data_IF_808074190086
#
_entry.id   IF_808074190086
#
_cell.length_a   1.000
_cell.length_b   1.000
_cell.length_c   1.000
_cell.angle_alpha   90.00
_cell.angle_beta   90.00
_cell.angle_gamma   90.00
#
_symmetry.space_group_name_H-M   'P 1'
#
loop_
_entity.id
_entity.type
_entity.pdbx_description
1 polymer ?
#
# COMPACT_ATOMS: atom_id res chain seq x y z
N UNK A 1 2.64 44.22 12.18
CA UNK A 1 3.53 43.86 13.60
C UNK A 1 3.81 42.34 12.70
N UNK A 2 5.28 42.21 13.10
CA UNK A 2 5.47 40.76 13.24
C UNK A 2 5.00 39.68 14.00
N UNK A 3 4.43 38.59 12.79
CA UNK A 3 3.53 37.58 13.26
C UNK A 3 4.35 36.74 13.85
N UNK A 4 5.55 36.46 13.77
CA UNK A 4 6.43 35.90 13.99
C UNK A 4 6.44 35.20 15.50
N UNK A 5 6.95 36.45 16.40
CA UNK A 5 6.76 35.41 17.50
C UNK A 5 5.39 35.06 18.37
N UNK A 6 4.58 34.81 17.88
CA UNK A 6 2.97 34.24 17.78
C UNK A 6 3.14 32.99 17.41
N UNK A 7 3.93 32.86 15.90
CA UNK A 7 3.91 31.37 15.42
C UNK A 7 4.73 30.72 16.07
N UNK A 8 5.82 30.99 16.51
CA UNK A 8 6.69 30.24 17.78
C UNK A 8 5.85 29.73 18.69
N UNK A 9 4.95 31.08 19.54
CA UNK A 9 4.59 30.04 20.52
C UNK A 9 3.74 29.13 20.27
N UNK A 10 3.02 29.63 19.12
CA UNK A 10 2.03 28.27 18.68
C UNK A 10 2.22 27.15 18.35
N UNK A 11 3.44 26.87 17.37
CA UNK A 11 4.49 26.07 17.56
C UNK A 11 4.74 25.31 18.92
N UNK A 12 5.44 26.03 19.56
CA UNK A 12 5.71 25.20 20.37
C UNK A 12 5.03 24.64 21.75
N UNK A 13 3.67 25.07 21.58
CA UNK A 13 2.39 25.21 22.52
C UNK A 13 2.04 23.59 21.51
N UNK A 14 1.82 23.16 20.34
CA UNK A 14 1.72 21.90 19.56
C UNK A 14 2.37 21.23 19.81
N UNK A 15 3.79 21.79 19.76
CA UNK A 15 4.55 20.45 20.06
C UNK A 15 4.70 19.72 21.32
N UNK A 16 4.41 20.72 22.46
CA UNK A 16 4.42 20.27 23.89
C UNK A 16 2.84 19.49 24.03
N UNK A 17 1.89 19.95 23.28
CA UNK A 17 0.74 19.10 23.03
C UNK A 17 0.61 17.88 22.78
N UNK A 18 1.47 17.73 21.89
CA UNK A 18 1.66 16.42 20.59
C UNK A 18 2.57 15.38 21.63
N UNK A 19 3.56 16.34 22.14
CA UNK A 19 3.96 14.85 23.30
C UNK A 19 3.49 14.50 24.70
N UNK A 20 2.84 15.26 24.91
CA UNK A 20 1.67 14.20 26.03
C UNK A 20 0.77 12.87 25.43
N UNK A 21 0.44 12.76 24.09
CA UNK A 21 0.63 11.63 23.90
C UNK A 21 1.46 10.68 22.99
N UNK A 22 2.69 11.04 23.33
CA UNK A 22 3.46 10.05 23.09
C UNK A 22 4.06 10.22 21.38
N UNK A 23 3.59 11.47 20.68
CA UNK A 23 4.00 11.89 19.52
C UNK A 23 5.33 12.39 19.22
N UNK A 24 6.14 11.84 18.30
CA UNK A 24 8.34 12.71 18.24
C UNK A 24 7.65 13.51 17.46
N UNK A 25 8.00 15.28 17.43
CA UNK A 25 7.59 16.24 16.46
C UNK A 25 8.96 16.65 16.21
N UNK A 26 9.28 16.79 14.90
CA UNK A 26 10.56 17.14 14.44
C UNK A 26 9.98 18.22 13.64
N UNK A 27 10.59 19.77 13.99
CA UNK A 27 10.95 20.77 13.16
C UNK A 27 11.89 20.57 11.87
N UNK A 28 10.95 20.97 10.48
CA UNK A 28 11.46 20.84 9.20
C UNK A 28 12.63 21.36 9.10
N UNK A 29 14.29 20.77 8.70
CA UNK A 29 14.81 20.99 7.96
C UNK A 29 15.01 22.51 7.45
N UNK A 30 15.17 23.23 7.83
CA UNK A 30 15.12 24.87 6.84
C UNK A 30 14.81 25.03 5.27
N UNK A 31 13.39 24.37 4.66
CA UNK A 31 13.26 24.65 3.67
C UNK A 31 12.14 24.95 3.55
N UNK A 32 11.01 25.86 3.78
CA UNK A 32 10.05 26.43 3.94
C UNK A 32 8.87 25.66 2.45
N UNK A 33 8.77 23.92 2.12
CA UNK A 33 8.38 24.06 0.87
C UNK A 33 7.21 23.03 1.36
N UNK A 34 6.21 23.42 0.85
CA UNK A 34 4.66 22.99 0.88
C UNK A 34 3.61 23.59 2.09
N UNK A 35 4.06 23.91 2.90
CA UNK A 35 3.50 24.39 3.99
C UNK A 35 3.40 23.43 5.37
N UNK A 36 5.01 23.23 5.11
CA UNK A 36 4.92 22.12 6.72
C UNK A 36 5.89 23.27 7.92
N UNK A 37 5.12 23.25 9.14
CA UNK A 37 5.90 23.81 9.87
C UNK A 37 6.53 22.83 10.70
N UNK A 38 5.76 21.49 11.02
CA UNK A 38 6.20 20.14 11.91
C UNK A 38 6.34 19.61 11.15
N UNK A 39 6.68 18.05 11.27
CA UNK A 39 6.76 16.66 11.15
C UNK A 39 6.69 16.07 12.25
N UNK A 40 5.72 14.85 12.25
CA UNK A 40 5.26 13.72 13.11
C UNK A 40 6.01 12.86 12.46
N UNK A 41 6.74 11.96 13.06
CA UNK A 41 7.57 10.54 12.50
C UNK A 41 7.38 9.55 13.30
N UNK A 42 6.85 8.44 12.41
CA UNK A 42 5.99 6.98 13.52
C UNK A 42 7.68 6.23 12.41
N UNK A 43 8.27 5.50 13.42
CA UNK A 43 8.65 4.17 12.43
C UNK A 43 7.56 2.89 12.78
N UNK A 44 7.00 3.13 11.39
CA UNK A 44 6.05 1.84 11.48
C UNK A 44 6.49 0.27 11.06
N UNK A 45 7.82 -0.06 10.97
CA UNK A 45 8.87 -0.71 11.46
C UNK A 45 10.25 -0.32 11.34
N UNK A 46 11.25 -1.78 11.62
CA UNK A 46 12.87 -1.13 11.84
C UNK A 46 13.12 -0.47 10.62
N UNK A 47 12.81 -0.17 9.41
CA UNK A 47 12.85 0.60 7.85
C UNK A 47 12.33 1.72 6.99
N UNK A 48 10.91 1.63 7.57
CA UNK A 48 10.26 2.54 6.95
C UNK A 48 9.63 3.78 8.27
N UNK A 49 9.86 4.88 7.74
CA UNK A 49 9.70 6.26 8.57
C UNK A 49 8.33 6.33 7.89
N UNK A 50 6.92 6.50 8.32
CA UNK A 50 5.76 7.36 8.39
C UNK A 50 5.90 8.76 8.55
N UNK A 51 5.20 9.47 8.25
CA UNK A 51 5.57 11.28 8.48
C UNK A 51 3.79 11.51 8.25
N UNK A 52 3.77 12.61 9.52
CA UNK A 52 2.17 13.32 8.93
C UNK A 52 3.03 14.76 8.93
N UNK A 53 2.84 15.96 7.95
CA UNK A 53 3.03 17.36 7.82
C UNK A 53 1.97 18.12 8.33
N UNK A 54 2.55 18.63 9.50
CA UNK A 54 1.72 19.80 10.02
C UNK A 54 2.10 21.38 9.83
N UNK A 55 0.85 22.07 9.16
CA UNK A 55 0.77 22.89 9.36
C UNK A 55 0.27 23.58 11.07
N UNK A 56 1.14 24.80 11.32
CA UNK A 56 0.57 25.65 12.59
C UNK A 56 0.33 26.65 11.99
N UNK A 57 -1.06 27.38 12.22
CA UNK A 57 -1.51 28.51 12.36
C UNK A 57 -1.96 29.04 13.53
N UNK A 58 -0.94 29.96 14.22
CA UNK A 58 -1.50 31.01 15.28
C UNK A 58 -1.87 32.33 15.07
N UNK A 59 -3.11 32.07 16.08
CA UNK A 59 -3.50 33.78 15.77
C UNK A 59 -4.30 34.23 16.94
N UNK A 60 -3.87 35.52 17.16
CA UNK A 60 -4.76 36.41 18.77
C UNK A 60 -6.12 37.02 17.84
N UNK A 61 -7.36 36.42 18.84
CA UNK A 61 -8.60 36.45 18.39
C UNK A 61 -8.96 38.05 19.40
N UNK A 62 -9.14 39.05 18.48
CA UNK A 62 -9.42 40.26 19.23
C UNK A 62 -10.77 40.77 18.85
N UNK A 63 -11.73 40.32 17.77
CA UNK A 63 -12.90 40.34 16.97
C UNK A 63 -12.57 39.30 16.19
N UNK A 64 -12.14 39.27 15.01
CA UNK A 64 -12.02 37.85 14.21
C UNK A 64 -10.87 37.96 12.99
N UNK A 65 -10.72 36.73 12.85
CA UNK A 65 -9.24 36.31 11.94
C UNK A 65 -10.04 35.52 10.62
N UNK A 66 -8.90 35.29 10.11
CA UNK A 66 -8.71 33.86 8.96
C UNK A 66 -7.84 33.47 9.39
N UNK A 67 -7.84 32.09 8.23
CA UNK A 67 -6.91 31.21 8.60
C UNK A 67 -7.29 30.82 6.85
N UNK A 68 -6.00 30.77 6.19
CA UNK A 68 -6.38 30.49 4.98
C UNK A 68 -4.97 29.40 4.77
N UNK A 69 -5.21 28.21 3.84
CA UNK A 69 -4.73 27.09 3.28
C UNK A 69 -4.75 26.99 1.76
N UNK A 70 -3.50 26.91 1.01
CA UNK A 70 -3.76 26.27 -0.45
C UNK A 70 -4.08 25.43 -0.47
N UNK A 71 -5.24 25.03 -1.74
CA UNK A 71 -5.78 23.60 -1.95
C UNK A 71 -4.86 22.58 -1.86
N UNK A 72 -3.32 22.84 -2.47
CA UNK A 72 -2.52 22.15 -3.15
C UNK A 72 -1.85 21.65 -1.76
N UNK A 73 -2.46 21.88 -0.40
CA UNK A 73 -1.31 21.06 0.42
C UNK A 73 -2.13 19.90 1.35
N UNK A 74 -3.28 20.32 1.06
CA UNK A 74 -4.30 19.12 1.88
C UNK A 74 -4.40 18.10 1.19
N UNK A 75 -3.99 17.03 1.61
CA UNK A 75 -4.32 15.57 1.12
C UNK A 75 -4.31 14.37 2.62
N UNK A 76 -4.44 13.27 2.62
CA UNK A 76 -3.85 12.39 3.43
C UNK A 76 -3.27 12.49 4.40
N UNK A 77 -1.97 12.89 4.02
CA UNK A 77 -0.88 13.07 4.93
C UNK A 77 -0.35 14.75 5.66
N UNK A 78 -1.39 15.55 5.33
CA UNK A 78 -1.66 16.61 6.18
C UNK A 78 -2.51 17.06 7.10
N UNK A 79 -2.42 17.26 7.99
CA UNK A 79 -2.78 17.94 9.24
C UNK A 79 -2.90 19.61 9.64
N UNK A 80 -3.57 20.27 9.84
CA UNK A 80 -3.88 22.05 10.12
C UNK A 80 -3.84 21.79 11.66
N UNK A 81 -2.85 22.43 12.46
CA UNK A 81 -3.05 23.19 13.42
C UNK A 81 -3.35 24.61 13.80
N UNK A 82 -4.27 25.14 13.99
CA UNK A 82 -4.90 26.53 14.43
C UNK A 82 -4.70 26.49 16.30
N UNK A 83 -3.69 27.79 16.55
CA UNK A 83 -3.94 27.50 18.09
C UNK A 83 -4.35 29.25 18.07
N UNK A 84 -5.35 29.58 19.06
CA UNK A 84 -5.68 30.47 19.27
C UNK A 84 -5.57 31.32 20.50
N UNK A 85 -5.20 32.38 21.01
CA UNK A 85 -5.31 33.00 21.76
C UNK A 85 -6.07 34.21 21.96
N UNK A 86 -7.02 33.96 23.04
CA UNK A 86 -8.51 34.98 22.64
C UNK A 86 -7.58 36.16 24.01
N UNK A 87 -8.79 37.45 23.71
CA UNK A 87 -8.38 38.50 24.59
C UNK A 87 -8.40 38.34 25.75
N UNK A 88 -8.85 37.35 26.26
CA UNK A 88 -8.53 36.76 28.00
C UNK A 88 -7.27 36.29 28.31
N UNK A 89 -6.49 36.07 27.45
CA UNK A 89 -5.40 35.36 27.14
C UNK A 89 -5.42 34.01 27.56
N UNK A 90 -6.54 33.15 27.20
CA UNK A 90 -7.37 31.73 27.23
C UNK A 90 -6.52 31.47 25.54
N UNK A 91 -5.86 30.29 25.79
CA UNK A 91 -5.50 29.29 24.60
C UNK A 91 -5.97 28.24 24.58
N UNK A 92 -6.44 28.71 22.57
CA UNK A 92 -7.01 27.07 22.61
C UNK A 92 -6.65 26.53 21.28
N UNK A 93 -6.59 25.10 21.14
CA UNK A 93 -6.32 24.21 20.14
C UNK A 93 -7.11 23.57 19.49
N UNK A 94 -6.60 23.98 17.97
CA UNK A 94 -7.80 22.59 17.29
C UNK A 94 -6.87 22.56 16.12
N UNK A 95 -7.50 20.84 15.64
CA UNK A 95 -6.86 20.10 15.16
C UNK A 95 -7.75 19.79 13.93
N UNK A 96 -7.51 19.73 12.12
CA UNK A 96 -8.35 19.20 11.25
C UNK A 96 -7.52 18.55 10.73
N UNK A 97 -8.08 17.63 9.69
CA UNK A 97 -8.19 16.78 8.87
C UNK A 97 -8.48 16.94 7.62
N UNK A 98 -8.29 16.17 6.70
CA UNK A 98 -8.94 16.25 5.28
C UNK A 98 -10.62 16.48 5.27
N UNK A 99 -11.05 15.64 5.55
CA UNK A 99 -12.05 15.32 5.74
C UNK A 99 -13.09 16.81 6.31
N UNK A 100 -12.35 17.70 7.62
CA UNK A 100 -12.71 18.47 8.27
C UNK A 100 -12.59 20.05 7.58
N UNK A 101 -12.17 20.05 6.51
CA UNK A 101 -11.85 21.35 5.35
C UNK A 101 -13.87 21.45 5.02
N UNK A 102 -14.37 21.23 5.35
CA UNK A 102 -16.03 21.17 4.84
C UNK A 102 -16.17 22.10 5.54
N UNK A 103 -15.98 22.48 6.34
CA UNK A 103 -16.18 23.94 7.65
C UNK A 103 -15.68 25.06 7.01
N UNK A 104 -14.77 24.90 5.92
CA UNK A 104 -13.92 26.42 5.32
C UNK A 104 -14.32 26.90 4.34
N UNK A 105 -14.27 27.81 3.87
CA UNK A 105 -15.23 28.53 2.46
C UNK A 105 -14.01 28.03 1.48
N UNK A 106 -14.60 27.31 0.56
CA UNK A 106 -13.74 27.20 -0.61
C UNK A 106 -13.78 28.17 -1.85
N UNK A 107 -12.22 28.57 -1.93
CA UNK A 107 -12.04 29.69 -3.43
C UNK A 107 -11.55 28.99 -4.39
N UNK A 108 -10.94 29.77 -5.52
CA UNK A 108 -10.30 28.85 -6.22
C UNK A 108 -9.08 28.55 -6.09
N UNK A 109 -8.42 28.84 -5.46
CA UNK A 109 -6.76 28.28 -5.27
C UNK A 109 -6.47 27.90 -3.47
N UNK A 110 -7.54 28.63 -2.63
CA UNK A 110 -7.66 28.01 -1.31
C UNK A 110 -8.51 27.91 -0.34
N UNK A 111 -8.57 26.96 0.92
CA UNK A 111 -9.58 27.16 1.90
C UNK A 111 -9.92 27.93 2.84
N UNK A 112 -10.86 28.66 2.80
CA UNK A 112 -10.23 30.14 4.19
C UNK A 112 -11.62 29.72 5.38
N UNK A 113 -11.16 30.18 6.49
CA UNK A 113 -11.75 29.69 8.03
C UNK A 113 -11.56 31.08 8.49
N UNK A 114 -13.38 31.75 8.54
CA UNK A 114 -13.10 32.96 9.37
C UNK A 114 -13.95 32.40 10.44
N UNK A 115 -12.66 33.21 11.46
CA UNK A 115 -13.13 32.65 12.99
C UNK A 115 -13.53 34.12 13.87
N UNK A 116 -14.48 34.07 14.16
CA UNK A 116 -15.53 35.51 15.02
C UNK A 116 -15.26 34.62 16.09
N UNK A 117 -14.99 36.12 17.31
CA UNK A 117 -14.84 35.63 18.96
C UNK A 117 -15.94 35.18 19.23
N UNK A 118 -17.22 35.56 18.93
CA UNK A 118 -18.57 35.31 19.51
C UNK A 118 -18.63 33.95 19.11
N UNK A 119 -18.46 33.45 17.83
CA UNK A 119 -18.95 32.19 17.26
C UNK A 119 -17.73 30.75 17.46
N UNK A 120 -16.67 31.14 17.63
CA UNK A 120 -15.59 29.97 17.54
C UNK A 120 -15.53 29.02 18.29
N UNK A 121 -15.79 29.17 19.53
CA UNK A 121 -16.26 27.85 20.58
C UNK A 121 -17.14 27.51 20.22
N UNK A 122 -18.21 27.62 19.78
CA UNK A 122 -19.44 26.60 19.29
C UNK A 122 -18.95 26.47 18.01
N UNK A 123 -18.21 26.83 16.84
CA UNK A 123 -17.98 26.52 15.32
C UNK A 123 -17.12 25.48 15.72
N UNK A 124 -16.24 25.84 16.19
CA UNK A 124 -14.56 25.10 16.30
C UNK A 124 -14.52 23.26 17.52
N UNK A 125 -15.84 23.43 18.38
CA UNK A 125 -16.11 22.61 19.75
C UNK A 125 -15.29 21.34 19.09
N UNK A 126 -15.79 20.59 18.00
CA UNK A 126 -15.25 19.11 17.74
C UNK A 126 -14.24 19.13 16.81
N UNK A 127 -13.64 20.22 16.72
CA UNK A 127 -12.21 20.43 16.38
C UNK A 127 -11.19 20.47 17.50
N UNK A 128 -11.42 20.49 18.48
CA UNK A 128 -10.78 20.85 19.82
C UNK A 128 -9.27 19.47 19.78
N UNK A 129 -8.44 19.71 19.58
CA UNK A 129 -6.76 18.51 20.45
C UNK A 129 -7.23 18.25 21.45
N UNK A 130 -7.73 16.91 21.64
CA UNK A 130 -8.09 16.08 22.82
C UNK A 130 -7.28 14.64 22.55
N UNK A 131 -8.11 14.28 23.39
CA UNK A 131 -7.38 12.81 23.27
C UNK A 131 -8.14 11.46 21.69
N UNK A 132 -9.35 12.20 21.54
CA UNK A 132 -10.21 11.31 19.84
C UNK A 132 -8.82 12.00 19.25
N UNK A 133 -8.85 13.74 19.25
CA UNK A 133 -8.20 13.74 17.80
C UNK A 133 -6.53 13.17 17.85
N UNK A 134 -6.11 13.16 19.21
CA UNK A 134 -4.30 12.20 19.01
C UNK A 134 -4.93 10.94 18.77
N UNK A 135 -6.09 10.05 19.33
CA UNK A 135 -6.17 8.54 19.10
C UNK A 135 -6.51 9.08 16.88
N UNK A 136 -6.83 10.10 16.38
CA UNK A 136 -7.60 9.96 14.76
C UNK A 136 -5.94 10.32 14.25
N UNK A 137 -4.87 10.82 14.84
CA UNK A 137 -3.52 10.82 14.50
C UNK A 137 -2.92 9.43 14.23
N UNK A 138 -2.64 8.78 15.85
CA UNK A 138 -2.53 7.27 15.68
C UNK A 138 -2.90 6.65 14.78
N UNK A 139 -4.35 6.34 14.64
CA UNK A 139 -5.31 5.52 13.47
C UNK A 139 -4.54 5.55 12.21
N UNK A 140 -4.39 7.54 11.32
CA UNK A 140 -3.86 7.41 10.38
C UNK A 140 -2.49 6.87 10.43
N UNK A 141 -1.25 6.43 11.27
CA UNK A 141 -0.23 6.12 11.07
C UNK A 141 -0.40 4.59 11.25
N UNK A 142 -1.46 3.70 11.64
CA UNK A 142 -2.27 2.87 11.51
C UNK A 142 -2.24 2.57 10.19
N UNK A 143 -3.12 3.36 9.41
CA UNK A 143 -3.13 3.18 7.71
C UNK A 143 -1.98 3.19 6.81
N UNK A 144 -1.22 3.89 7.63
CA UNK A 144 -0.32 4.02 6.38
C UNK A 144 0.65 2.87 6.86
N UNK A 145 0.22 2.02 7.77
CA UNK A 145 1.14 0.27 7.59
C UNK A 145 0.38 -0.86 6.94
N UNK A 146 -0.76 -0.47 6.56
CA UNK A 146 -1.32 -1.26 5.43
C UNK A 146 -0.49 -1.32 4.11
N UNK A 147 -0.56 -2.32 3.76
CA UNK A 147 0.58 -2.35 2.28
C UNK A 147 -0.89 -2.02 0.98
N UNK A 148 -0.05 -1.16 0.62
CA UNK A 148 -1.50 -0.23 -0.42
C UNK A 148 -0.69 -1.00 -1.96
N UNK A 149 -0.04 -1.82 -1.88
CA UNK A 149 0.17 -2.98 -3.39
C UNK A 149 0.15 -3.94 -3.40
N UNK A 150 0.50 -5.00 -4.68
CA UNK A 150 0.61 -6.21 -4.47
C UNK A 150 0.85 -6.51 -5.32
N UNK A 151 2.15 -7.54 -5.57
CA UNK A 151 3.13 -8.12 -6.68
C UNK A 151 2.91 -9.36 -6.66
N UNK A 152 2.79 -9.63 -8.00
CA UNK A 152 2.76 -10.93 -8.12
C UNK A 152 4.66 -11.73 -8.28
N UNK A 153 4.80 -12.81 -7.78
CA UNK A 153 6.13 -13.27 -8.01
C UNK A 153 5.90 -14.76 -8.91
N UNK A 154 6.20 -15.03 -10.21
CA UNK A 154 6.16 -16.26 -10.70
C UNK A 154 7.59 -16.90 -11.24
N UNK A 155 7.72 -18.13 -10.38
CA UNK A 155 8.70 -18.70 -10.94
C UNK A 155 8.46 -19.76 -12.14
N UNK A 156 9.55 -19.16 -13.05
CA UNK A 156 9.21 -19.77 -14.62
C UNK A 156 9.38 -21.69 -14.33
N UNK A 157 10.80 -21.67 -13.66
CA UNK A 157 10.65 -23.19 -13.70
C UNK A 157 9.56 -24.50 -13.34
N UNK A 158 8.99 -23.60 -12.33
CA UNK A 158 8.00 -24.36 -10.88
C UNK A 158 6.50 -24.13 -12.32
N UNK A 159 6.15 -22.87 -12.97
CA UNK A 159 5.53 -22.73 -14.12
C UNK A 159 5.44 -23.91 -15.04
N UNK A 160 6.19 -23.57 -15.62
CA UNK A 160 6.98 -24.89 -17.01
C UNK A 160 5.83 -26.21 -16.34
N UNK A 161 6.52 -26.61 -15.24
CA UNK A 161 6.21 -28.08 -14.70
C UNK A 161 4.67 -28.14 -14.43
N UNK A 162 4.25 -26.87 -13.77
CA UNK A 162 3.09 -26.99 -13.49
C UNK A 162 2.33 -26.49 -14.76
N UNK A 163 2.59 -26.11 -15.85
CA UNK A 163 1.61 -26.59 -17.19
C UNK A 163 1.72 -27.84 -17.85
N UNK A 164 2.87 -28.50 -17.74
CA UNK A 164 3.43 -30.02 -18.56
C UNK A 164 2.29 -30.55 -17.86
N UNK A 165 2.18 -30.46 -16.37
CA UNK A 165 1.13 -31.57 -15.31
C UNK A 165 -0.32 -31.59 -15.73
N UNK A 166 -0.19 -29.95 -15.26
CA UNK A 166 -1.82 -29.60 -15.74
C UNK A 166 -2.45 -30.38 -17.02
N UNK A 167 -1.71 -30.07 -18.10
CA UNK A 167 -1.97 -30.53 -19.82
C UNK A 167 -2.17 -31.85 -19.43
N UNK A 168 -1.34 -33.13 -19.08
CA UNK A 168 -1.32 -34.26 -18.97
C UNK A 168 -2.75 -34.70 -18.32
N UNK A 169 -2.67 -34.19 -17.16
CA UNK A 169 -3.81 -34.60 -16.10
C UNK A 169 -5.31 -34.30 -16.80
N UNK A 170 -5.36 -33.46 -17.33
CA UNK A 170 -6.34 -32.80 -17.75
C UNK A 170 -6.68 -33.61 -19.11
N UNK A 171 -5.75 -33.65 -20.34
CA UNK A 171 -5.92 -34.00 -21.45
C UNK A 171 -6.20 -35.64 -21.24
N UNK A 172 -5.99 -36.35 -20.26
CA UNK A 172 -6.27 -37.73 -19.36
C UNK A 172 -7.68 -37.87 -19.48
N UNK A 173 -8.25 -37.03 -18.77
CA UNK A 173 -9.91 -36.77 -18.13
C UNK A 173 -11.11 -36.63 -19.44
N UNK A 174 -10.59 -35.60 -20.05
CA UNK A 174 -11.35 -34.73 -21.09
C UNK A 174 -11.26 -35.38 -22.86
N UNK A 175 -9.95 -36.15 -22.79
CA UNK A 175 -9.70 -36.64 -23.94
C UNK A 175 -9.46 -35.75 -25.33
N UNK A 176 -9.32 -34.66 -25.04
CA UNK A 176 -9.42 -33.18 -26.14
C UNK A 176 -8.01 -32.74 -26.19
N UNK A 177 -6.98 -32.19 -27.08
CA UNK A 177 -6.18 -31.42 -27.15
C UNK A 177 -6.45 -30.12 -27.03
N UNK A 178 -6.15 -29.78 -25.61
CA UNK A 178 -5.96 -28.16 -24.87
C UNK A 178 -5.02 -27.53 -25.71
N UNK A 179 -5.19 -26.08 -25.23
CA UNK A 179 -4.41 -25.11 -26.28
C UNK A 179 -3.19 -24.60 -24.78
N UNK A 180 -2.77 -24.29 -25.81
CA UNK A 180 -1.43 -23.87 -25.07
C UNK A 180 -1.94 -22.62 -24.38
N UNK A 181 -1.38 -22.55 -23.13
CA UNK A 181 -1.33 -21.34 -22.41
C UNK A 181 -0.66 -20.13 -23.12
N UNK A 182 -1.83 -18.61 -22.33
CA UNK A 182 -1.10 -17.46 -22.47
C UNK A 182 -0.96 -16.83 -21.52
N UNK A 183 -0.21 -16.17 -21.20
CA UNK A 183 0.71 -15.93 -19.73
C UNK A 183 -0.21 -15.29 -19.04
N UNK A 184 -0.73 -13.98 -19.81
CA UNK A 184 -2.18 -12.77 -19.18
C UNK A 184 -3.19 -13.74 -19.27
N UNK A 185 -3.74 -14.61 -19.62
CA UNK A 185 -4.76 -15.02 -18.80
C UNK A 185 -4.59 -15.93 -17.54
N UNK A 186 -3.59 -16.56 -17.82
CA UNK A 186 -2.87 -16.89 -15.92
C UNK A 186 -3.00 -16.23 -14.98
N UNK A 187 -2.19 -15.42 -15.58
CA UNK A 187 -2.16 -14.15 -14.62
C UNK A 187 -3.26 -13.19 -14.30
N UNK A 188 -4.45 -13.22 -15.34
CA UNK A 188 -5.95 -12.35 -15.30
C UNK A 188 -6.55 -13.99 -14.35
N UNK A 189 -6.70 -15.01 -14.50
CA UNK A 189 -7.06 -15.99 -13.59
C UNK A 189 -6.45 -15.96 -11.80
N UNK A 190 -5.56 -15.88 -12.18
CA UNK A 190 -4.99 -16.10 -10.61
C UNK A 190 -5.13 -14.84 -9.83
N UNK A 191 -5.35 -13.31 -10.70
CA UNK A 191 -5.86 -12.08 -9.58
C UNK A 191 -7.03 -12.57 -9.43
N UNK A 192 -8.15 -12.87 -10.32
CA UNK A 192 -9.71 -13.20 -10.13
C UNK A 192 -9.43 -13.63 -9.08
N UNK A 193 -8.86 -14.95 -9.00
CA UNK A 193 -9.66 -16.15 -8.09
C UNK A 193 -8.89 -15.96 -7.03
N UNK A 194 -7.72 -15.56 -6.64
CA UNK A 194 -6.86 -15.33 -5.29
C UNK A 194 -6.48 -14.17 -4.93
N UNK A 195 -6.57 -13.16 -5.53
CA UNK A 195 -5.87 -11.75 -5.11
C UNK A 195 -7.36 -11.31 -3.74
N UNK A 196 -6.82 -11.85 -2.52
CA UNK A 196 -7.75 -11.12 -1.69
C UNK A 196 -7.63 -9.70 -1.33
N UNK A 197 -6.59 -9.42 -1.30
CA UNK A 197 -5.93 -8.51 -0.49
C UNK A 197 -6.61 -6.77 -1.10
N UNK A 198 -7.25 -6.28 0.44
CA UNK A 198 -7.69 -5.30 0.19
C UNK A 198 -6.84 -4.00 -0.59
N UNK A 199 -7.26 -3.91 -1.31
CA UNK A 199 -5.88 -2.35 -2.43
C UNK A 199 -6.90 -1.32 -2.57
N UNK A 200 -5.69 -0.50 -1.80
CA UNK A 200 -5.98 1.21 -2.37
C UNK A 200 -5.79 1.35 -3.86
N UNK A 201 -5.07 1.00 -4.13
CA UNK A 201 -4.42 1.37 -5.21
C UNK A 201 -4.79 -0.12 -6.69
N UNK A 202 -5.29 -0.01 -7.48
CA UNK A 202 -5.75 -0.32 -8.39
C UNK A 202 -4.44 -1.00 -9.64
N UNK A 203 -3.52 -1.65 -9.11
CA UNK A 203 -2.26 -1.56 -9.25
C UNK A 203 -1.55 -2.67 -9.52
N UNK A 204 -1.04 -3.60 -9.90
CA UNK A 204 -0.49 -5.31 -9.33
C UNK A 204 0.53 -5.32 -10.49
N UNK A 205 1.76 -5.20 -10.13
CA UNK A 205 3.15 -5.54 -10.65
C UNK A 205 3.38 -7.31 -10.80
N UNK A 206 3.67 -7.63 -12.07
CA UNK A 206 3.72 -9.23 -12.10
C UNK A 206 5.32 -9.30 -12.42
N UNK A 207 6.09 -10.32 -11.82
CA UNK A 207 7.28 -10.55 -12.17
C UNK A 207 7.35 -11.84 -12.54
N UNK A 208 7.72 -12.52 -13.95
CA UNK A 208 7.95 -13.99 -14.27
C UNK A 208 9.60 -14.03 -14.44
N UNK A 209 9.75 -14.75 -13.44
CA UNK A 209 11.91 -15.18 -13.57
C UNK A 209 11.94 -16.29 -14.65
N UNK A 210 12.61 -16.27 -15.67
CA UNK A 210 12.96 -17.36 -16.18
C UNK A 210 14.22 -17.47 -16.55
N UNK A 211 14.45 -18.93 -16.03
CA UNK A 211 16.22 -19.30 -16.29
C UNK A 211 16.48 -19.31 -18.22
N UNK A 212 17.37 -18.83 -18.46
CA UNK A 212 18.32 -19.07 -19.49
C UNK A 212 18.22 -20.41 -20.36
N UNK A 213 18.22 -21.80 -19.27
CA UNK A 213 18.42 -22.90 -19.46
C UNK A 213 17.15 -23.44 -19.66
N UNK A 214 15.43 -22.75 -19.32
CA UNK A 214 14.35 -23.03 -19.43
C UNK A 214 13.22 -22.88 -20.57
N UNK A 215 13.01 -24.06 -21.20
CA UNK A 215 12.03 -23.82 -22.37
C UNK A 215 10.97 -23.47 -22.10
N UNK A 216 10.36 -22.76 -21.10
CA UNK A 216 9.12 -22.27 -20.42
C UNK A 216 8.17 -21.82 -22.18
N UNK A 217 8.88 -20.93 -22.93
CA UNK A 217 8.41 -20.66 -24.11
C UNK A 217 7.78 -21.47 -25.27
N UNK A 218 8.45 -22.74 -24.61
CA UNK A 218 7.72 -23.57 -25.75
C UNK A 218 6.53 -24.22 -24.96
N UNK A 219 6.17 -23.93 -23.63
CA UNK A 219 4.91 -24.48 -23.30
C UNK A 219 3.91 -23.48 -22.88
N UNK A 220 4.23 -22.31 -22.81
CA UNK A 220 3.72 -20.92 -22.61
C UNK A 220 3.76 -20.11 -23.72
N UNK A 221 3.08 -19.48 -24.03
CA UNK A 221 2.55 -18.08 -24.93
C UNK A 221 2.93 -16.89 -24.11
N UNK A 222 4.10 -16.61 -24.48
CA UNK A 222 4.57 -14.91 -23.84
C UNK A 222 4.34 -14.04 -25.00
N UNK A 223 3.43 -12.73 -24.58
CA UNK A 223 3.14 -11.89 -25.66
C UNK A 223 4.07 -10.86 -25.04
N UNK A 224 5.30 -10.89 -25.42
CA UNK A 224 6.16 -9.83 -25.22
C UNK A 224 5.74 -8.25 -25.79
N UNK A 225 4.94 -7.75 -26.70
CA UNK A 225 3.87 -6.33 -26.98
C UNK A 225 2.85 -6.22 -26.14
N UNK A 226 2.23 -7.37 -25.38
CA UNK A 226 1.32 -7.17 -24.62
C UNK A 226 1.60 -7.12 -23.21
N UNK A 227 2.59 -6.20 -22.52
CA UNK A 227 2.72 -6.53 -21.20
C UNK A 227 1.92 -5.77 -20.14
N UNK A 228 0.62 -5.81 -20.82
CA UNK A 228 -0.17 -4.49 -19.76
C UNK A 228 -1.34 -4.66 -20.12
N UNK A 229 -2.41 -5.28 -19.06
CA UNK A 229 -3.85 -5.32 -19.54
C UNK A 229 -4.76 -5.07 -18.49
N UNK A 230 -5.80 -4.50 -18.12
CA UNK A 230 -6.94 -4.42 -16.95
C UNK A 230 -7.61 -5.87 -16.89
N UNK A 231 -7.94 -5.69 -15.70
CA UNK A 231 -9.04 -6.81 -15.18
C UNK A 231 -10.10 -6.15 -14.52
N UNK A 232 -11.00 -6.94 -15.16
CA UNK A 232 -12.64 -5.94 -14.95
C UNK A 232 -12.32 -4.93 -14.94
N UNK A 233 -11.90 -4.03 -15.86
CA UNK A 233 -12.20 -2.67 -16.20
C UNK A 233 -10.92 -1.90 -15.17
N UNK A 234 -10.92 -2.47 -13.94
CA UNK A 234 -10.71 -1.74 -12.59
C UNK A 234 -8.61 -1.81 -12.55
N UNK A 235 -8.66 -3.17 -12.87
CA UNK A 235 -7.22 -3.18 -11.73
C UNK A 235 -5.90 -3.09 -13.01
N UNK A 236 -5.24 -2.49 -13.31
CA UNK A 236 -3.88 -2.43 -14.13
C UNK A 236 -2.87 -3.53 -13.68
N UNK A 237 -2.63 -4.64 -15.02
CA UNK A 237 -1.87 -5.39 -14.05
C UNK A 237 -0.32 -5.11 -15.57
N UNK A 238 0.67 -5.09 -14.81
CA UNK A 238 2.05 -4.67 -15.47
C UNK A 238 3.02 -6.02 -15.28
N UNK A 239 3.04 -6.76 -16.57
CA UNK A 239 3.75 -8.23 -16.67
C UNK A 239 5.30 -7.61 -16.91
N UNK A 240 6.57 -7.94 -16.19
CA UNK A 240 7.96 -8.07 -16.42
C UNK A 240 7.90 -9.29 -16.29
N UNK A 241 8.85 -9.22 -17.51
CA UNK A 241 9.91 -10.82 -17.92
C UNK A 241 11.46 -11.01 -17.50
N UNK A 242 11.97 -11.67 -16.70
CA UNK A 242 13.48 -11.03 -16.34
C UNK A 242 14.14 -12.81 -17.00
N UNK A 243 14.91 -12.95 -17.21
CA UNK A 243 16.20 -13.96 -17.88
C UNK A 243 17.05 -13.71 -17.07
N UNK A 244 17.45 -15.07 -16.69
CA UNK A 244 18.62 -15.12 -15.48
C UNK A 244 19.17 -16.70 -15.78
N UNK A 245 20.52 -16.22 -16.12
CA UNK A 245 21.52 -17.08 -15.75
C UNK A 245 21.73 -18.41 -14.49
N UNK A 246 21.63 -17.30 -13.32
CA UNK A 246 21.16 -17.58 -11.71
C UNK A 246 20.44 -18.95 -11.68
N UNK A 247 20.62 -18.83 -10.59
CA UNK A 247 18.76 -19.92 -10.00
C UNK A 247 18.26 -18.75 -9.44
N UNK A 248 16.63 -19.39 -10.03
CA UNK A 248 16.19 -18.50 -10.16
C UNK A 248 15.05 -18.05 -8.53
N UNK A 249 15.47 -19.27 -7.69
CA UNK A 249 14.84 -19.11 -6.88
C UNK A 249 15.81 -17.98 -5.61
N UNK A 250 16.93 -17.73 -6.05
CA UNK A 250 17.63 -16.87 -5.27
C UNK A 250 17.18 -15.03 -5.46
N UNK A 251 16.92 -15.00 -7.39
CA UNK A 251 16.20 -13.75 -7.60
C UNK A 251 14.77 -13.22 -7.04
N UNK A 252 14.10 -14.45 -7.05
CA UNK A 252 12.64 -14.51 -6.03
C UNK A 252 13.07 -14.16 -4.92
N UNK A 253 13.69 -14.58 -4.02
CA UNK A 253 13.60 -14.41 -2.43
C UNK A 253 14.71 -12.77 -1.85
N UNK A 254 15.28 -12.34 -3.14
CA UNK A 254 16.08 -10.91 -3.10
C UNK A 254 14.95 -10.15 -3.23
N UNK A 255 13.76 -10.12 -4.54
CA UNK A 255 12.74 -9.69 -4.96
C UNK A 255 11.85 -9.43 -3.58
N UNK A 256 10.95 -10.70 -3.02
CA UNK A 256 9.99 -10.75 -1.95
C UNK A 256 10.74 -10.13 -0.55
N UNK A 257 12.49 -10.16 -0.74
CA UNK A 257 12.99 -9.18 0.65
C UNK A 257 12.65 -7.52 -0.04
N UNK A 258 12.77 -7.35 -0.90
CA UNK A 258 12.69 -6.10 -1.39
C UNK A 258 10.89 -5.53 -1.69
N UNK A 259 10.18 -6.34 -1.73
CA UNK A 259 8.39 -6.08 -1.55
C UNK A 259 8.03 -6.32 -0.96
N UNK A 260 8.25 -7.31 -0.04
CA UNK A 260 7.21 -7.85 1.63
C UNK A 260 6.92 -6.52 2.10
N UNK A 261 7.81 -5.64 2.52
CA UNK A 261 7.11 -4.54 3.19
C UNK A 261 6.60 -3.47 2.95
N UNK A 262 6.14 -3.40 1.23
CA UNK A 262 4.90 -2.33 0.86
C UNK A 262 4.47 -3.01 0.29
N UNK A 263 4.72 -4.71 -0.26
CA UNK A 263 3.09 -5.03 -1.05
C UNK A 263 3.18 -6.46 -0.43
N UNK A 264 1.40 -6.88 -0.80
CA UNK A 264 1.34 -7.61 -0.29
C UNK A 264 1.75 -8.42 -0.98
N UNK A 265 2.37 -10.22 -1.50
CA UNK A 265 2.86 -10.96 -2.15
C UNK A 265 2.33 -12.46 -2.24
N UNK A 266 1.52 -12.21 -3.74
CA UNK A 266 1.52 -13.66 -4.29
C UNK A 266 2.58 -14.36 -5.17
N UNK A 267 3.00 -16.15 -4.72
CA UNK A 267 4.17 -16.18 -5.02
C UNK A 267 3.79 -17.66 -5.74
N UNK A 268 3.91 -17.26 -7.19
CA UNK A 268 3.73 -18.80 -7.92
C UNK A 268 5.09 -20.01 -7.65
N UNK A 269 4.85 -20.41 -6.97
CA UNK A 269 6.46 -21.72 -6.30
C UNK A 269 6.15 -22.94 -5.40
N UNK A 270 6.86 -24.21 -5.82
CA UNK A 270 6.42 -24.93 -4.88
C UNK A 270 7.51 -26.08 -4.43
N UNK A 271 8.98 -25.01 -4.74
CA UNK A 271 10.33 -25.66 -4.63
C UNK A 271 10.40 -25.65 -2.98
N UNK A 272 11.42 -27.03 -2.57
CA UNK A 272 11.66 -26.55 -1.13
C UNK A 272 12.93 -26.25 -0.84
N UNK A 273 13.49 -25.37 -1.98
CA UNK A 273 14.34 -24.38 -2.17
C UNK A 273 13.82 -23.11 -1.51
N UNK A 274 12.67 -22.77 -1.35
CA UNK A 274 11.96 -22.05 -0.43
C UNK A 274 11.79 -21.80 0.53
N UNK A 275 11.85 -23.11 0.82
CA UNK A 275 10.88 -23.70 2.55
C UNK A 275 11.35 -22.83 3.49
N UNK A 276 12.95 -22.82 4.23
CA UNK A 276 13.25 -22.42 4.99
C UNK A 276 13.65 -20.80 4.91
N UNK A 277 13.63 -20.05 3.83
CA UNK A 277 13.34 -19.08 3.76
C UNK A 277 12.04 -18.23 4.27
N UNK A 278 10.78 -18.84 3.52
CA UNK A 278 9.66 -18.29 3.90
C UNK A 278 9.45 -18.63 5.63
N UNK A 279 9.70 -19.69 5.94
CA UNK A 279 9.70 -20.04 7.36
C UNK A 279 10.03 -18.72 7.99
N UNK A 280 11.53 -18.11 7.72
CA UNK A 280 12.15 -16.92 8.56
C UNK A 280 11.10 -15.77 8.43
N UNK A 281 10.42 -15.99 7.37
CA UNK A 281 9.66 -15.28 6.86
C UNK A 281 8.23 -14.98 7.76
N UNK A 282 7.32 -16.13 8.16
CA UNK A 282 6.04 -16.31 8.88
C UNK A 282 6.20 -15.64 9.89
N UNK A 283 7.60 -15.48 10.76
CA UNK A 283 8.02 -14.49 11.82
C UNK A 283 7.92 -12.82 11.65
N UNK A 284 7.66 -12.77 10.46
CA UNK A 284 8.17 -11.56 10.01
C UNK A 284 6.54 -10.48 9.36
N UNK A 285 5.98 -11.40 8.44
CA UNK A 285 4.95 -10.83 7.45
C UNK A 285 3.99 -12.26 6.97
N UNK A 286 2.88 -11.90 7.79
CA UNK A 286 1.97 -13.09 7.62
C UNK A 286 1.12 -13.12 5.76
N UNK A 287 1.29 -11.69 5.33
CA UNK A 287 0.75 -11.39 3.76
C UNK A 287 1.09 -11.69 2.33
N UNK A 288 1.60 -13.10 2.79
CA UNK A 288 1.88 -14.07 1.73
C UNK A 288 1.11 -14.61 1.25
N UNK A 289 0.43 -14.92 -0.13
CA UNK A 289 -0.34 -16.17 -0.95
C UNK A 289 0.37 -16.58 -1.46
N UNK A 290 0.31 -18.29 -1.55
CA UNK A 290 1.31 -19.30 -2.09
C UNK A 290 0.65 -20.08 -3.26
N UNK A 291 0.44 -19.44 -4.45
CA UNK A 291 0.28 -20.65 -5.49
C UNK A 291 1.27 -21.79 -5.80
N UNK A 292 0.41 -23.26 -5.18
CA UNK A 292 0.79 -24.55 -5.17
C UNK A 292 0.57 -25.30 -6.45
N UNK A 293 1.38 -26.37 -7.15
CA UNK A 293 0.24 -26.95 -7.71
C UNK A 293 -0.21 -28.72 -7.10
N UNK A 294 -1.43 -28.80 -6.73
CA UNK A 294 -1.93 -30.03 -5.64
C UNK A 294 -2.42 -31.48 -6.77
N UNK A 295 -1.34 -31.29 -8.10
CA UNK A 295 -2.28 -32.23 -8.48
C UNK A 295 -1.16 -33.54 -8.34
N UNK A 296 -0.94 -34.48 -7.67
CA UNK A 296 -0.12 -35.82 -7.18
C UNK A 296 0.63 -35.07 -6.54
N UNK A 297 1.01 -35.81 -5.32
CA UNK A 297 2.33 -35.42 -3.94
C UNK A 297 3.90 -35.61 -4.83
N UNK A 298 4.14 -34.20 -5.00
CA UNK A 298 5.52 -34.39 -5.17
C UNK A 298 6.48 -34.66 -4.34
N UNK A 299 7.76 -34.84 -4.62
CA UNK A 299 8.65 -35.19 -3.51
C UNK A 299 9.52 -33.27 -3.68
N UNK A 300 9.89 -33.56 -2.40
CA UNK A 300 10.55 -31.37 -2.46
C UNK A 300 9.41 -30.67 -2.79
N UNK A 301 7.92 -31.26 -2.24
CA UNK A 301 7.51 -29.50 -1.97
C UNK A 301 7.64 -28.76 -0.80
N UNK A 302 7.92 -27.63 -1.20
CA UNK A 302 8.02 -27.11 0.43
C UNK A 302 6.50 -27.14 1.33
N UNK A 303 6.96 -27.09 2.66
CA UNK A 303 6.21 -27.02 3.82
C UNK A 303 5.91 -25.94 4.34
N UNK A 304 5.28 -24.99 4.16
CA UNK A 304 4.63 -23.45 5.27
C UNK A 304 3.40 -23.28 5.47
N UNK A 305 3.15 -22.54 6.59
CA UNK A 305 2.00 -22.37 6.79
C UNK A 305 1.20 -21.14 6.36
N UNK A 306 1.67 -20.53 5.16
CA UNK A 306 1.28 -19.69 4.34
C UNK A 306 -0.48 -20.27 4.09
N UNK A 307 -1.30 -19.21 3.71
CA UNK A 307 -2.32 -19.58 2.88
C UNK A 307 -1.93 -19.78 1.18
N UNK A 308 -2.51 -20.79 1.04
CA UNK A 308 -2.61 -21.21 -0.71
C UNK A 308 -3.25 -21.82 -1.86
N UNK A 309 -3.29 -21.44 -2.55
CA UNK A 309 -4.62 -21.69 -3.86
C UNK A 309 -3.94 -22.66 -4.90
N UNK A 310 -4.56 -23.60 -5.61
CA UNK A 310 -4.04 -23.96 -6.76
C UNK A 310 -3.75 -23.48 -7.93
N UNK A 311 -2.49 -23.88 -8.38
CA UNK A 311 -2.17 -23.19 -9.69
C UNK A 311 -2.41 -23.88 -11.22
N UNK A 312 -2.93 -25.01 -10.94
CA UNK A 312 -3.59 -25.81 -12.05
C UNK A 312 -5.26 -25.70 -12.46
N UNK A 313 -5.52 -24.80 -11.59
CA UNK A 313 -7.05 -24.24 -11.82
C UNK A 313 -6.80 -22.71 -13.09
N UNK A 314 -5.92 -21.94 -12.73
CA UNK A 314 -5.91 -20.75 -13.84
C UNK A 314 -4.99 -21.26 -14.55
N UNK A 315 -4.10 -22.54 -14.81
CA UNK A 315 -3.63 -22.79 -16.02
C UNK A 315 -4.79 -23.59 -16.80
N UNK A 316 -5.56 -24.68 -16.44
CA UNK A 316 -6.97 -25.50 -16.95
C UNK A 316 -7.37 -24.35 -17.74
N UNK A 317 -8.02 -23.32 -16.97
CA UNK A 317 -9.02 -22.19 -17.65
C UNK A 317 -8.26 -21.42 -19.14
N UNK A 318 -6.91 -21.33 -18.84
CA UNK A 318 -6.21 -20.64 -20.07
C UNK A 318 -6.23 -21.39 -21.18
N UNK A 319 -5.75 -23.06 -20.74
CA UNK A 319 -6.05 -23.87 -21.93
C UNK A 319 -7.54 -24.34 -22.51
N UNK A 320 -8.31 -23.68 -22.32
CA UNK A 320 -10.15 -23.01 -22.83
C UNK A 320 -10.56 -24.61 -22.20
N UNK A 321 -10.07 -24.85 -21.18
CA UNK A 321 -10.83 -25.61 -20.16
C UNK A 321 -12.24 -24.72 -19.27
N UNK A 322 -13.64 -24.73 -19.26
CA UNK A 322 -14.43 -24.28 -18.32
C UNK A 322 -14.37 -24.47 -16.97
N UNK A 323 -15.20 -23.48 -16.09
CA UNK A 323 -15.20 -23.63 -14.85
C UNK A 323 -15.34 -25.32 -14.02
N UNK A 324 -16.31 -25.68 -14.73
CA UNK A 324 -17.07 -26.67 -14.85
C UNK A 324 -16.23 -27.80 -14.85
N UNK A 325 -14.99 -27.77 -15.25
CA UNK A 325 -14.31 -28.78 -16.41
C UNK A 325 -12.90 -29.38 -14.80
N UNK A 326 -12.85 -28.09 -14.14
CA UNK A 326 -11.87 -27.77 -13.24
C UNK A 326 -11.71 -28.05 -11.32
#
# INVERSE_FOLDING_TARGET
MDNKPIEELGESFIKSRLLKFDFDTHSELSYDKDGTDLIITQKVDNTTLSYIKIQSKARKLNKSTSVRIPKSYVNENFVLFIYIIDHEKKEYLYCFFEDDYTIFKEKENEYVLNISYSTFAKKLSNHTFDKSKADRLKALFEKFKKKSFTTLIIDGVFLKESILETNKFYSEYWKRKLKKPKLHEIVKSIIIKYNRFEQNQNDIACYLYISNHNDLVNVLDIDNKQNSFLVNNKISVKIFVSYSNELVCFQIMDDINRFKKSNNLILVANDIAYERFLKDLENEDKEILIMRLKINERPNEMFVNYKWGDISYPIGLSMGLEPFEL
#
